data_IF_102205227163
#
_entry.id   IF_102205227163
#
_cell.length_a   1.000
_cell.length_b   1.000
_cell.length_c   1.000
_cell.angle_alpha   90.00
_cell.angle_beta   90.00
_cell.angle_gamma   90.00
#
_symmetry.space_group_name_H-M   'P 1'
#
loop_
_entity.id
_entity.type
_entity.pdbx_description
1 polymer ?
#
# COMPACT_ATOMS: atom_id res chain seq x y z
N UNK A 1 -23.56 -57.23 -1.24
CA UNK A 1 -22.36 -57.10 -2.13
C UNK A 1 -22.70 -56.41 -3.07
N UNK A 2 -21.60 -55.49 -3.74
CA UNK A 2 -21.58 -54.55 -4.13
C UNK A 2 -21.43 -54.80 -5.44
N UNK A 3 -21.98 -54.89 -6.69
CA UNK A 3 -21.30 -54.60 -8.25
C UNK A 3 -20.27 -54.26 -8.72
N UNK A 4 -19.78 -54.70 -9.38
CA UNK A 4 -18.74 -54.05 -10.59
C UNK A 4 -18.62 -52.63 -11.08
N UNK A 5 -19.95 -52.13 -11.18
CA UNK A 5 -20.44 -51.06 -11.47
C UNK A 5 -20.72 -50.14 -10.54
N UNK A 6 -20.91 -50.00 -9.26
CA UNK A 6 -21.10 -49.21 -8.25
C UNK A 6 -19.69 -49.30 -7.65
N UNK A 7 -18.39 -50.05 -7.72
CA UNK A 7 -17.71 -49.94 -7.47
C UNK A 7 -16.81 -48.91 -7.85
N UNK A 8 -17.15 -48.59 -9.42
CA UNK A 8 -16.34 -47.25 -9.95
C UNK A 8 -17.09 -46.22 -9.93
N UNK A 9 -18.08 -45.85 -9.05
CA UNK A 9 -18.84 -44.58 -8.72
C UNK A 9 -19.03 -44.81 -7.16
N UNK A 10 -18.48 -45.56 -6.51
CA UNK A 10 -18.63 -45.69 -5.00
C UNK A 10 -17.41 -44.29 -4.77
N UNK A 11 -17.64 -43.51 -3.56
CA UNK A 11 -16.36 -42.69 -2.77
C UNK A 11 -16.08 -43.33 -1.79
N UNK A 12 -14.52 -43.43 -1.67
CA UNK A 12 -13.67 -43.88 -1.15
C UNK A 12 -14.33 -44.41 0.82
N UNK A 13 -15.03 -43.40 1.30
CA UNK A 13 -15.88 -43.79 2.48
C UNK A 13 -16.61 -45.01 2.31
N UNK A 14 -17.33 -45.14 1.02
CA UNK A 14 -18.62 -46.11 1.02
C UNK A 14 -17.74 -47.47 1.00
N UNK A 15 -16.89 -47.64 0.33
CA UNK A 15 -15.83 -49.05 0.14
C UNK A 15 -15.34 -49.09 1.43
N UNK A 16 -15.08 -47.99 2.17
CA UNK A 16 -14.15 -48.59 3.66
C UNK A 16 -15.00 -48.72 4.80
N UNK A 17 -16.47 -48.71 4.57
CA UNK A 17 -17.19 -48.70 5.78
C UNK A 17 -18.69 -50.07 4.75
N UNK A 18 -18.56 -50.55 3.76
CA UNK A 18 -18.80 -51.77 3.14
C UNK A 18 -19.24 -52.57 4.43
N UNK A 19 -20.63 -53.30 4.19
CA UNK A 19 -20.28 -54.36 5.40
C UNK A 19 -20.93 -53.97 6.66
N UNK A 20 -20.22 -52.73 7.51
CA UNK A 20 -20.53 -52.16 8.78
C UNK A 20 -21.07 -51.28 8.55
N UNK A 21 -21.39 -51.26 10.11
CA UNK A 21 -22.49 -49.52 10.55
C UNK A 21 -22.12 -48.37 10.04
N UNK A 22 -22.82 -47.66 9.35
CA UNK A 22 -22.87 -46.09 8.64
C UNK A 22 -23.29 -45.22 9.46
N UNK A 23 -23.92 -45.48 10.31
CA UNK A 23 -24.92 -44.72 11.42
C UNK A 23 -23.77 -44.02 12.29
N UNK A 24 -22.76 -44.87 12.38
CA UNK A 24 -21.59 -44.24 13.26
C UNK A 24 -21.19 -42.98 12.91
N UNK A 25 -20.90 -42.05 13.60
CA UNK A 25 -20.43 -40.32 13.58
C UNK A 25 -18.91 -40.23 12.87
N UNK A 26 -18.14 -41.25 12.36
CA UNK A 26 -16.79 -41.09 11.56
C UNK A 26 -17.47 -41.06 10.40
N UNK A 27 -18.41 -41.88 9.74
CA UNK A 27 -18.85 -41.97 8.81
C UNK A 27 -19.59 -40.59 8.05
N UNK A 28 -20.58 -40.18 8.61
CA UNK A 28 -21.21 -39.10 8.49
C UNK A 28 -20.31 -37.83 8.61
N UNK A 29 -19.28 -37.74 9.49
CA UNK A 29 -18.10 -36.62 9.62
C UNK A 29 -17.35 -36.28 7.81
N UNK A 30 -17.05 -37.42 7.78
CA UNK A 30 -16.17 -37.93 6.10
C UNK A 30 -16.91 -37.24 5.02
N UNK A 31 -17.96 -37.12 5.49
CA UNK A 31 -18.70 -37.11 4.26
C UNK A 31 -19.27 -36.05 4.44
N UNK A 32 -19.95 -35.10 5.31
CA UNK A 32 -20.15 -34.07 5.51
C UNK A 32 -18.99 -33.04 5.65
N UNK A 33 -17.49 -33.14 5.49
CA UNK A 33 -16.35 -32.15 5.65
C UNK A 33 -16.41 -32.12 4.16
N UNK A 34 -16.37 -32.54 3.14
CA UNK A 34 -15.94 -31.99 2.12
C UNK A 34 -16.55 -30.74 1.53
N UNK A 35 -18.36 -31.22 2.08
CA UNK A 35 -19.65 -30.06 1.79
C UNK A 35 -19.30 -29.08 2.57
N UNK A 36 -18.23 -28.77 3.22
CA UNK A 36 -18.20 -28.11 4.54
C UNK A 36 -16.90 -27.07 3.74
N UNK A 37 -15.76 -27.85 3.26
CA UNK A 37 -14.57 -27.58 2.37
C UNK A 37 -14.97 -26.73 1.47
N UNK A 38 -16.08 -27.29 0.59
CA UNK A 38 -16.07 -26.52 -0.80
C UNK A 38 -17.68 -25.24 -0.47
N UNK A 39 -17.98 -25.84 0.55
CA UNK A 39 -18.82 -24.25 0.94
C UNK A 39 -17.77 -23.38 1.31
N UNK A 40 -16.90 -23.23 1.90
CA UNK A 40 -15.81 -22.27 2.68
C UNK A 40 -15.26 -21.84 1.16
N UNK A 41 -14.14 -22.63 0.47
CA UNK A 41 -13.91 -22.28 -0.69
C UNK A 41 -14.71 -21.03 -1.35
N UNK A 42 -15.88 -22.00 -1.65
CA UNK A 42 -16.91 -20.50 -2.54
C UNK A 42 -17.38 -19.25 -1.68
N UNK A 43 -17.60 -19.34 -0.49
CA UNK A 43 -17.72 -18.23 0.44
C UNK A 43 -16.08 -17.42 0.41
N UNK A 44 -15.10 -17.77 0.43
CA UNK A 44 -13.80 -17.69 0.46
C UNK A 44 -13.14 -16.65 -0.68
N UNK A 45 -14.03 -16.86 -2.33
CA UNK A 45 -13.73 -17.22 -3.26
C UNK A 45 -14.55 -15.44 -3.55
N UNK A 46 -15.70 -15.90 -3.29
CA UNK A 46 -17.10 -14.56 -3.41
C UNK A 46 -16.35 -13.89 -2.84
N UNK A 47 -16.03 -13.52 -1.61
CA UNK A 47 -15.74 -12.42 -0.46
C UNK A 47 -14.64 -12.01 -0.72
N UNK A 48 -13.19 -12.42 -1.27
CA UNK A 48 -12.05 -12.05 -2.17
C UNK A 48 -12.90 -11.14 -3.31
N UNK A 49 -13.48 -11.72 -4.46
CA UNK A 49 -13.95 -11.12 -5.54
C UNK A 49 -14.78 -10.13 -5.63
N UNK A 50 -15.75 -10.10 -4.55
CA UNK A 50 -16.37 -9.04 -3.70
C UNK A 50 -15.32 -7.77 -3.75
N UNK A 51 -14.28 -8.07 -2.28
CA UNK A 51 -13.54 -6.92 -2.25
C UNK A 51 -12.79 -6.17 -3.04
N UNK A 52 -12.13 -6.93 -4.05
CA UNK A 52 -11.34 -6.65 -5.38
C UNK A 52 -12.46 -5.69 -6.55
N UNK A 53 -13.15 -6.17 -6.84
CA UNK A 53 -14.39 -5.53 -7.35
C UNK A 53 -15.33 -4.71 -7.01
N UNK A 54 -15.33 -4.01 -5.88
CA UNK A 54 -16.13 -3.32 -5.04
C UNK A 54 -16.11 -1.57 -5.55
N UNK A 55 -14.86 -1.60 -5.57
CA UNK A 55 -13.83 0.10 -6.21
C UNK A 55 -14.51 0.13 -7.26
N UNK A 56 -13.85 -0.93 -8.11
CA UNK A 56 -14.51 -1.00 -9.70
C UNK A 56 -15.81 -0.63 -9.83
N UNK A 57 -16.65 -1.67 -9.14
CA UNK A 57 -18.06 -1.64 -9.24
C UNK A 57 -18.71 -0.07 -8.76
N UNK A 58 -18.18 0.72 -7.82
CA UNK A 58 -18.81 1.68 -7.22
C UNK A 58 -18.21 2.74 -8.18
N UNK A 59 -17.21 2.46 -9.05
CA UNK A 59 -17.19 3.69 -10.09
C UNK A 59 -17.72 3.65 -11.26
N UNK A 60 -18.56 2.44 -11.86
CA UNK A 60 -19.45 1.96 -12.43
C UNK A 60 -20.78 3.13 -12.42
N UNK A 61 -21.01 2.95 -11.03
CA UNK A 61 -22.48 3.75 -10.54
C UNK A 61 -21.86 5.02 -10.37
N UNK A 62 -20.79 5.59 -9.74
CA UNK A 62 -21.08 6.95 -9.62
C UNK A 62 -20.74 7.85 -10.63
N UNK A 63 -20.75 6.90 -12.13
CA UNK A 63 -21.02 8.01 -13.47
C UNK A 63 -22.53 8.41 -13.85
N UNK A 64 -23.28 8.22 -13.32
CA UNK A 64 -24.83 8.65 -13.49
C UNK A 64 -25.30 9.38 -12.48
N UNK A 65 -24.33 9.80 -11.73
CA UNK A 65 -24.52 11.84 -11.08
C UNK A 65 -23.58 12.70 -11.44
N UNK A 66 -23.87 13.04 -12.46
CA UNK A 66 -23.10 14.05 -12.98
C UNK A 66 -24.18 14.94 -12.23
N UNK A 67 -23.88 15.46 -11.40
CA UNK A 67 -24.02 16.57 -10.69
C UNK A 67 -23.22 17.20 -10.97
N UNK A 68 -23.42 18.65 -12.05
CA UNK A 68 -22.66 19.65 -12.33
C UNK A 68 -22.66 20.48 -11.59
N UNK A 69 -21.84 20.25 -10.62
CA UNK A 69 -21.03 20.90 -10.04
C UNK A 69 -20.14 21.79 -10.75
N UNK A 70 -20.62 22.95 -11.03
CA UNK A 70 -20.55 24.31 -11.70
C UNK A 70 -19.94 25.33 -10.07
N UNK A 71 -19.05 24.08 -9.67
CA UNK A 71 -17.83 24.59 -8.58
C UNK A 71 -17.39 26.00 -9.07
N UNK A 72 -18.31 26.86 -9.29
CA UNK A 72 -17.83 28.10 -9.23
C UNK A 72 -16.64 28.33 -8.09
N UNK A 73 -15.34 28.38 -9.25
CA UNK A 73 -14.25 28.55 -8.59
C UNK A 73 -14.07 30.00 -8.14
N UNK A 74 -13.79 30.77 -6.78
CA UNK A 74 -13.84 31.75 -6.66
C UNK A 74 -12.10 31.30 -6.79
N UNK A 75 -11.33 32.07 -7.48
CA UNK A 75 -10.27 32.72 -7.68
C UNK A 75 -10.02 32.95 -6.42
N UNK A 76 -9.81 32.37 -5.10
CA UNK A 76 -8.68 33.21 -4.49
C UNK A 76 -7.90 33.92 -5.16
N UNK A 77 -7.84 35.47 -5.08
CA UNK A 77 -7.22 36.21 -5.33
C UNK A 77 -6.10 36.06 -3.96
N UNK A 78 -4.92 35.48 -4.26
CA UNK A 78 -3.64 35.05 -3.39
C UNK A 78 -3.99 36.49 -3.00
N UNK A 79 -4.01 36.68 -1.78
CA UNK A 79 -3.60 38.25 -1.11
C UNK A 79 -2.23 38.43 -1.17
N UNK A 80 -1.76 39.71 -2.34
CA UNK A 80 -0.62 39.85 -2.36
C UNK A 80 -0.29 39.64 -0.59
N UNK A 81 1.59 39.05 -1.05
CA UNK A 81 1.74 38.95 0.52
C UNK A 81 2.02 40.54 0.86
N UNK A 82 1.90 40.99 2.11
CA UNK A 82 2.29 41.99 2.77
C UNK A 82 3.98 42.35 2.64
N UNK A 83 3.97 43.36 2.76
CA UNK A 83 5.70 43.86 1.79
C UNK A 83 6.14 43.50 3.12
N UNK A 84 7.17 42.35 3.17
CA UNK A 84 8.16 42.06 3.92
C UNK A 84 9.15 43.33 4.29
N UNK A 85 9.73 44.02 5.03
CA UNK A 85 10.08 45.47 5.26
C UNK A 85 11.51 44.79 4.65
N UNK A 86 11.73 45.66 3.81
CA UNK A 86 13.03 45.70 3.18
C UNK A 86 13.90 46.37 4.01
N UNK A 87 14.81 46.06 4.33
CA UNK A 87 15.59 46.48 5.11
C UNK A 87 16.31 48.03 4.52
N UNK A 88 15.84 49.07 4.57
CA UNK A 88 16.64 50.18 3.56
C UNK A 88 17.69 50.41 3.55
N UNK A 89 18.59 50.49 2.73
CA UNK A 89 19.84 50.57 2.41
C UNK A 89 20.74 51.00 3.09
N UNK A 90 20.77 50.73 3.96
CA UNK A 90 21.73 51.80 5.51
C UNK A 90 22.94 52.49 4.11
N UNK A 91 22.54 53.67 4.03
CA UNK A 91 24.18 54.03 3.32
C UNK A 91 25.01 54.04 4.42
N UNK A 92 26.44 52.90 3.96
CA UNK A 92 27.64 52.55 4.69
C UNK A 92 28.85 53.64 4.52
N UNK A 93 29.01 54.85 5.43
CA UNK A 93 29.91 55.36 5.28
C UNK A 93 30.79 55.22 5.74
N UNK A 94 31.39 54.82 4.46
CA UNK A 94 33.80 54.24 4.29
C UNK A 94 34.50 55.35 4.94
N UNK A 95 34.56 54.42 6.28
CA UNK A 95 35.30 54.74 6.79
C UNK A 95 37.14 55.21 6.10
N UNK A 96 38.25 55.70 5.99
CA UNK A 96 38.81 55.28 5.74
C UNK A 96 39.89 54.16 6.68
N UNK A 97 40.29 52.94 5.67
CA UNK A 97 40.91 51.92 6.48
C UNK A 97 42.73 52.61 6.30
N UNK A 98 43.31 53.00 7.10
CA UNK A 98 44.80 53.21 7.34
C UNK A 98 45.57 51.58 7.36
N UNK A 99 46.00 51.70 6.27
CA UNK A 99 47.11 50.51 5.86
C UNK A 99 48.36 50.55 6.87
N UNK A 100 48.31 49.98 7.97
CA UNK A 100 49.80 49.50 8.21
C UNK A 100 50.41 48.33 7.41
N UNK A 101 51.37 48.35 6.78
CA UNK A 101 52.26 46.75 6.08
C UNK A 101 53.07 46.82 7.16
N UNK A 102 53.03 45.34 7.63
CA UNK A 102 54.11 44.75 8.68
C UNK A 102 55.04 43.70 7.15
N UNK A 103 56.39 44.15 7.60
CA UNK A 103 57.43 43.76 6.70
C UNK A 103 57.47 42.17 6.73
N UNK A 104 57.09 40.99 5.91
CA UNK A 104 57.30 39.42 5.91
C UNK A 104 58.28 39.67 5.43
N UNK A 105 59.30 38.61 6.76
CA UNK A 105 60.61 37.84 6.51
C UNK A 105 60.33 36.36 6.48
N UNK A 106 60.44 35.83 5.40
CA UNK A 106 60.68 34.44 4.76
C UNK A 106 61.82 34.02 5.48
N UNK A 107 61.04 32.49 5.98
CA UNK A 107 62.34 31.32 6.44
C UNK A 107 62.13 30.39 5.44
N UNK A 108 63.19 29.47 4.76
CA UNK A 108 62.73 28.34 4.06
C UNK A 108 62.45 27.36 4.22
N UNK A 109 61.91 26.53 3.76
CA UNK A 109 61.07 24.80 3.33
C UNK A 109 62.06 24.05 3.26
N UNK A 110 62.67 23.72 4.87
CA UNK A 110 63.90 22.49 4.85
C UNK A 110 64.14 22.05 5.87
N UNK A 111 62.49 20.73 6.19
CA UNK A 111 62.94 19.71 7.30
C UNK A 111 61.66 18.91 7.06
N UNK A 112 61.31 17.98 6.10
CA UNK A 112 60.41 16.87 6.76
C UNK A 112 61.23 15.62 7.36
N UNK A 113 60.94 14.84 8.12
CA UNK A 113 61.01 13.47 7.73
C UNK A 113 59.56 13.03 8.15
N UNK A 114 59.48 11.84 7.03
CA UNK A 114 58.42 10.74 7.27
C UNK A 114 58.77 10.05 8.49
N UNK A 115 57.31 9.72 9.46
CA UNK A 115 57.53 8.22 9.94
C UNK A 115 55.68 7.78 9.19
#
# INVERSE_FOLDING_TARGET
>A
MMDNTQLAQASFNDIVFEGRNKAYGAYVLRRLYNKHVTRALLIAVALLALMVSFPLIARMFAKDEVVKDDKMLKVNELMEAPPWMTPSRRHRHHHPRHHHHPHLSFLPLSSLPRC
#
